data_IF_200550078664
#
_entry.id   IF_200550078664
#
_cell.length_a   1.000
_cell.length_b   1.000
_cell.length_c   1.000
_cell.angle_alpha   90.00
_cell.angle_beta   90.00
_cell.angle_gamma   90.00
#
_symmetry.space_group_name_H-M   'P 1'
#
loop_
_entity.id
_entity.type
_entity.pdbx_description
1 polymer ?
#
# COMPACT_ATOMS: atom_id res chain seq x y z
N UNK A 1 8.29 18.27 -7.42
CA UNK A 1 7.28 17.86 -7.40
C UNK A 1 7.10 16.33 -8.01
N UNK A 2 8.02 16.01 -9.34
CA UNK A 2 7.68 14.41 -10.12
C UNK A 2 8.61 13.80 -8.88
N UNK A 3 9.62 14.81 -7.92
CA UNK A 3 10.16 13.46 -6.68
C UNK A 3 9.12 13.61 -5.80
N UNK A 4 7.69 13.54 -5.33
CA UNK A 4 6.90 13.33 -4.51
C UNK A 4 6.15 12.32 -4.60
N UNK A 5 5.77 11.73 -5.80
CA UNK A 5 4.91 10.63 -6.53
C UNK A 5 6.23 9.74 -6.29
N UNK A 6 7.47 10.02 -6.30
CA UNK A 6 8.44 8.52 -6.48
C UNK A 6 8.82 8.28 -4.97
N UNK A 7 9.00 9.02 -4.22
CA UNK A 7 8.79 8.75 -2.86
C UNK A 7 7.45 7.90 -2.35
N UNK A 8 6.54 8.35 -2.58
CA UNK A 8 5.60 7.49 -1.78
C UNK A 8 5.11 5.92 -2.23
N UNK A 9 5.95 6.12 -3.16
CA UNK A 9 6.01 4.40 -3.83
C UNK A 9 5.93 3.41 -2.80
N UNK A 10 7.12 3.51 -1.53
CA UNK A 10 7.30 2.62 -0.68
C UNK A 10 5.86 2.40 0.60
N UNK A 11 5.25 1.74 0.35
CA UNK A 11 4.26 1.86 1.85
C UNK A 11 4.68 0.59 3.06
N UNK A 12 3.49 0.60 4.06
CA UNK A 12 3.81 -0.81 4.85
C UNK A 12 3.54 -1.77 4.34
N UNK A 13 2.61 -1.86 3.15
CA UNK A 13 2.06 -2.97 2.13
C UNK A 13 3.57 -3.52 1.78
N UNK A 14 4.83 -2.84 1.25
CA UNK A 14 6.11 -3.36 0.99
C UNK A 14 6.38 -4.31 2.13
N UNK A 15 6.70 -3.68 3.41
CA UNK A 15 7.35 -4.37 4.21
C UNK A 15 6.79 -5.24 5.39
N UNK A 16 5.10 -4.80 5.75
CA UNK A 16 4.22 -5.72 6.57
C UNK A 16 3.53 -7.18 5.00
N UNK A 17 2.56 -6.48 4.21
CA UNK A 17 1.96 -7.39 3.51
C UNK A 17 2.43 -8.81 2.23
N UNK A 18 3.58 -7.60 1.87
CA UNK A 18 4.51 -8.39 1.04
C UNK A 18 5.21 -10.05 1.57
N UNK A 19 5.96 -9.62 2.73
CA UNK A 19 6.65 -10.90 3.55
C UNK A 19 5.63 -12.21 3.45
N UNK A 20 4.64 -12.14 4.73
CA UNK A 20 3.80 -12.87 4.69
C UNK A 20 2.84 -13.48 3.42
N UNK A 21 2.51 -12.92 2.71
CA UNK A 21 2.05 -13.39 1.32
C UNK A 21 3.26 -14.16 0.69
N UNK A 22 4.13 -13.57 0.10
CA UNK A 22 5.54 -14.33 0.22
C UNK A 22 5.33 -16.01 0.63
N UNK A 23 5.55 -15.96 1.83
CA UNK A 23 5.69 -16.79 2.61
C UNK A 23 4.13 -17.88 2.82
N UNK A 24 3.25 -17.53 2.40
CA UNK A 24 2.20 -17.70 2.81
C UNK A 24 1.37 -18.02 1.10
N UNK A 25 2.05 -18.34 0.38
CA UNK A 25 1.75 -18.57 -1.47
C UNK A 25 3.39 -18.77 -2.11
N UNK A 26 3.94 -19.41 -0.98
CA UNK A 26 4.86 -20.79 -1.95
C UNK A 26 6.40 -19.67 -2.40
N UNK A 27 6.59 -18.32 -1.56
CA UNK A 27 8.14 -17.97 -1.98
C UNK A 27 8.06 -17.63 -3.58
N UNK A 28 8.79 -17.83 -4.43
CA UNK A 28 9.03 -18.04 -5.45
C UNK A 28 7.80 -17.47 -6.51
N UNK A 29 6.73 -18.34 -6.89
CA UNK A 29 5.76 -18.40 -7.21
C UNK A 29 4.63 -17.58 -7.37
N UNK A 30 4.34 -16.77 -5.94
CA UNK A 30 4.26 -15.53 -5.46
C UNK A 30 4.93 -14.31 -6.16
N UNK A 31 6.46 -14.01 -5.89
CA UNK A 31 7.44 -13.20 -6.07
C UNK A 31 7.74 -13.14 -7.21
N UNK A 32 7.56 -14.07 -8.25
CA UNK A 32 7.95 -14.07 -9.86
C UNK A 32 6.43 -13.38 -10.20
N UNK A 33 5.77 -14.07 -10.40
CA UNK A 33 4.39 -13.27 -10.65
C UNK A 33 3.91 -11.87 -10.37
N UNK A 34 4.52 -11.70 -9.42
CA UNK A 34 4.33 -10.10 -8.77
C UNK A 34 4.78 -9.20 -9.68
N UNK A 35 6.43 -9.50 -9.81
CA UNK A 35 7.36 -8.82 -10.16
C UNK A 35 6.80 -8.52 -11.88
N UNK A 36 6.79 -9.69 -12.51
CA UNK A 36 6.10 -9.31 -14.12
C UNK A 36 4.84 -8.87 -13.84
N UNK A 37 3.63 -9.03 -12.80
CA UNK A 37 2.63 -8.17 -13.07
C UNK A 37 2.71 -6.60 -12.76
N UNK A 38 3.28 -6.34 -11.94
CA UNK A 38 3.47 -4.67 -11.82
C UNK A 38 4.34 -3.94 -12.58
N UNK A 39 5.51 -4.69 -13.40
CA UNK A 39 6.34 -4.08 -14.43
C UNK A 39 5.38 -4.15 -15.54
N UNK A 40 4.68 -4.76 -15.94
CA UNK A 40 3.79 -4.72 -16.82
C UNK A 40 2.14 -4.33 -16.27
N UNK A 41 1.18 -5.01 -16.09
CA UNK A 41 -0.39 -4.12 -15.72
C UNK A 41 -0.22 -3.39 -14.44
N UNK A 42 0.61 -3.23 -13.79
CA UNK A 42 0.75 -2.48 -12.58
C UNK A 42 1.57 -0.71 -13.14
N UNK A 43 2.35 -1.31 -14.16
CA UNK A 43 2.64 -0.29 -14.78
C UNK A 43 1.59 0.85 -15.77
N UNK A 44 0.97 0.06 -16.57
CA UNK A 44 -0.18 0.32 -17.11
C UNK A 44 -1.15 1.13 -16.65
N UNK A 45 -1.34 0.45 -15.78
CA UNK A 45 -3.22 1.08 -14.53
C UNK A 45 -2.22 2.44 -14.10
N UNK A 46 -0.92 2.33 -13.06
CA UNK A 46 -0.12 3.59 -12.88
C UNK A 46 -0.19 4.93 -14.01
N UNK A 47 -0.16 4.63 -14.78
CA UNK A 47 0.38 5.44 -15.92
C UNK A 47 -0.95 5.93 -16.26
N UNK A 48 -2.25 5.27 -16.41
CA UNK A 48 -3.43 5.59 -16.74
C UNK A 48 -3.97 6.45 -15.64
N UNK A 49 -3.77 6.27 -14.75
CA UNK A 49 -4.44 7.12 -13.42
C UNK A 49 -3.78 8.30 -13.47
N UNK A 50 -2.02 8.62 -13.51
CA UNK A 50 -1.38 9.43 -13.43
C UNK A 50 -1.81 10.31 -14.53
N UNK A 51 -1.94 9.97 -15.68
CA UNK A 51 -2.22 10.56 -16.80
C UNK A 51 -3.63 11.12 -16.76
N UNK A 52 -4.30 10.72 -16.81
CA UNK A 52 -5.72 11.12 -15.89
C UNK A 52 -6.09 11.71 -15.20
N UNK A 53 -5.32 12.03 -14.02
CA UNK A 53 -5.11 12.97 -13.59
C UNK A 53 -4.42 14.40 -13.97
N UNK A 54 -3.01 13.95 -14.71
CA UNK A 54 -2.46 15.08 -14.98
C UNK A 54 -3.48 16.17 -16.13
N UNK A 55 -4.39 15.28 -17.08
CA UNK A 55 -5.32 15.83 -17.79
C UNK A 55 -6.15 16.36 -17.16
N UNK A 56 -6.39 15.76 -15.87
CA UNK A 56 -8.06 16.72 -15.11
C UNK A 56 -7.67 17.93 -14.20
N UNK A 57 -6.43 17.81 -13.66
CA UNK A 57 -6.37 19.28 -13.46
C UNK A 57 -7.26 19.22 -11.80
N UNK A 58 -7.18 18.20 -11.34
CA UNK A 58 -8.09 18.18 -10.12
C UNK A 58 -8.27 16.80 -9.48
N UNK A 59 -9.32 16.74 -8.54
CA UNK A 59 -9.67 15.39 -7.35
C UNK A 59 -10.13 14.81 -8.76
N UNK A 60 -10.45 13.27 -7.83
CA UNK A 60 -10.48 12.42 -8.92
C UNK A 60 -12.38 12.57 -9.40
N UNK A 61 -12.92 13.11 -8.65
CA UNK A 61 -14.61 12.93 -9.30
C UNK A 61 -14.50 14.45 -9.86
N UNK A 62 -13.80 15.65 -9.93
CA UNK A 62 -13.37 16.62 -10.75
C UNK A 62 -12.68 16.37 -12.07
N UNK A 63 -11.62 15.37 -12.08
CA UNK A 63 -11.42 14.59 -13.25
C UNK A 63 -12.11 13.57 -14.15
N UNK A 64 -13.06 12.98 -13.19
CA UNK A 64 -14.39 12.17 -13.72
C UNK A 64 -14.83 12.36 -14.81
N UNK A 65 -15.43 13.81 -13.89
CA UNK A 65 -16.42 14.70 -14.63
C UNK A 65 -15.82 15.34 -15.99
N UNK A 66 -14.53 16.31 -15.91
CA UNK A 66 -14.23 16.78 -16.83
C UNK A 66 -13.55 15.79 -18.36
N UNK A 67 -13.19 14.80 -17.84
CA UNK A 67 -12.64 14.24 -19.13
C UNK A 67 -14.02 12.72 -19.55
N UNK A 68 -15.08 12.46 -18.66
CA UNK A 68 -15.81 11.30 -19.04
C UNK A 68 -17.41 12.11 -18.89
N UNK A 69 -17.22 13.44 -18.52
CA UNK A 69 -18.88 13.96 -18.53
C UNK A 69 -19.78 13.23 -16.94
N UNK A 70 -20.88 13.66 -17.02
CA UNK A 70 -21.61 13.62 -15.48
C UNK A 70 -21.90 12.09 -15.05
N UNK A 71 -21.82 11.26 -16.29
CA UNK A 71 -21.27 9.52 -16.63
C UNK A 71 -21.05 9.02 -15.32
N UNK A 72 -19.36 9.91 -15.56
CA UNK A 72 -18.39 8.98 -15.10
C UNK A 72 -17.97 9.74 -13.42
N UNK A 73 -19.45 10.48 -13.04
CA UNK A 73 -18.70 10.94 -11.82
C UNK A 73 -19.11 10.22 -10.85
N UNK A 74 -19.71 8.94 -10.67
CA UNK A 74 -20.29 7.72 -9.79
C UNK A 74 -18.98 6.75 -9.75
N UNK A 75 -17.95 6.88 -9.99
CA UNK A 75 -16.56 6.33 -10.39
C UNK A 75 -15.95 7.24 -9.73
N UNK A 76 -15.94 8.82 -9.73
CA UNK A 76 -14.89 9.37 -8.39
C UNK A 76 -15.34 8.86 -7.45
N UNK A 77 -16.57 9.40 -6.76
CA UNK A 77 -17.09 8.59 -5.50
C UNK A 77 -16.33 7.97 -4.99
N UNK A 78 -16.72 6.71 -5.96
CA UNK A 78 -16.32 5.13 -5.65
C UNK A 78 -14.85 5.35 -5.14
N UNK A 79 -14.51 6.04 -6.01
CA UNK A 79 -12.60 6.04 -5.31
C UNK A 79 -12.46 6.86 -3.99
N UNK A 80 -13.20 7.54 -4.17
CA UNK A 80 -13.17 8.67 -2.33
C UNK A 80 -13.76 7.97 -1.31
N UNK A 81 -14.74 6.66 -1.35
CA UNK A 81 -15.49 5.80 -0.47
C UNK A 81 -14.33 4.89 -0.10
N UNK A 82 -13.46 3.94 -1.60
CA UNK A 82 -12.30 3.20 -1.27
C UNK A 82 -11.50 4.10 -0.12
N UNK A 83 -10.46 5.39 -0.61
CA UNK A 83 -9.63 5.77 0.00
C UNK A 83 -10.14 5.85 1.29
N UNK A 84 -11.84 6.18 1.74
CA UNK A 84 -11.52 6.36 3.14
C UNK A 84 -11.94 5.12 3.95
N UNK A 85 -12.32 4.27 3.31
CA UNK A 85 -12.01 2.31 3.73
C UNK A 85 -11.12 2.15 4.34
N UNK A 86 -10.08 2.49 2.80
CA UNK A 86 -8.60 1.70 3.04
C UNK A 86 -8.10 2.30 3.96
N UNK A 87 -8.15 3.91 4.21
CA UNK A 87 -7.14 4.79 5.60
C UNK A 87 -7.85 4.23 6.80
N UNK A 88 -8.85 3.72 6.58
CA UNK A 88 -9.59 3.32 7.55
C UNK A 88 -9.61 2.27 8.81
N UNK A 89 -9.13 1.21 7.83
CA UNK A 89 -8.63 -0.31 8.73
C UNK A 89 -6.82 -0.25 8.51
N UNK A 90 -5.89 0.77 7.64
CA UNK A 90 -4.72 0.92 7.60
C UNK A 90 -4.04 1.82 8.99
N UNK A 91 -4.93 2.77 9.33
CA UNK A 91 -4.72 3.07 10.90
C UNK A 91 -4.91 2.67 12.09
N UNK A 92 -5.03 1.77 11.93
CA UNK A 92 -5.05 0.69 13.20
C UNK A 92 -3.78 -0.22 13.21
N UNK A 93 -3.15 -0.67 11.92
CA UNK A 93 -2.01 -0.74 11.31
C UNK A 93 -1.16 -0.27 11.56
N UNK A 94 -1.14 1.01 11.21
CA UNK A 94 -0.13 1.95 11.77
C UNK A 94 -0.16 2.29 12.68
N UNK A 95 -1.25 2.70 13.66
CA UNK A 95 -1.16 2.54 15.50
C UNK A 95 -0.32 1.54 16.25
N UNK A 96 -0.52 0.16 15.66
CA UNK A 96 0.62 -0.96 16.09
C UNK A 96 1.77 -0.71 16.09
N UNK A 97 1.84 0.23 14.32
CA UNK A 97 3.95 0.33 14.28
C UNK A 97 4.12 1.47 15.35
N UNK A 98 3.59 2.62 15.40
CA UNK A 98 3.71 3.57 16.66
C UNK A 98 4.27 3.00 18.15
N UNK A 99 2.96 1.63 18.38
CA UNK A 99 3.10 1.28 19.69
C UNK A 99 3.80 0.02 20.04
N UNK A 100 4.15 -0.92 19.06
CA UNK A 100 5.72 -1.43 18.97
C UNK A 100 7.16 -0.40 18.47
N UNK A 101 6.62 0.28 17.91
CA UNK A 101 8.32 1.32 18.27
C UNK A 101 8.24 1.71 19.92
N UNK A 102 7.01 2.40 20.17
CA UNK A 102 7.27 2.90 21.26
C UNK A 102 7.88 1.98 22.40
N UNK A 103 7.60 0.99 22.13
CA UNK A 103 7.96 -0.48 23.10
C UNK A 103 9.10 -1.12 23.06
N UNK A 104 9.38 -0.94 22.03
CA UNK A 104 11.07 -1.12 21.16
C UNK A 104 12.18 0.10 22.19
N UNK A 105 11.90 0.97 21.75
CA UNK A 105 12.51 2.01 22.52
C UNK A 105 12.34 2.35 23.85
N UNK A 106 11.67 2.03 24.62
CA UNK A 106 11.58 1.52 26.04
C UNK A 106 12.27 -0.03 26.58
N UNK A 107 12.76 -0.79 25.85
CA UNK A 107 13.08 -1.93 25.72
C UNK A 107 12.13 -2.63 26.40
N UNK A 108 10.83 -2.46 25.65
CA UNK A 108 10.23 -3.80 26.14
C UNK A 108 9.50 -4.23 24.96
N UNK A 109 9.25 -5.71 25.43
CA UNK A 109 8.62 -6.48 23.89
C UNK A 109 9.78 -7.69 24.01
N UNK A 110 11.01 -7.56 24.45
CA UNK A 110 11.93 -8.43 23.14
C UNK A 110 12.05 -9.58 24.30
N UNK A 111 11.01 -10.46 24.20
CA UNK A 111 10.87 -12.16 24.33
C UNK A 111 10.83 -12.93 23.54
N UNK A 112 11.43 -14.23 24.13
CA UNK A 112 11.69 -15.60 22.91
C UNK A 112 10.45 -16.28 23.29
N UNK A 113 9.71 -16.18 23.43
CA UNK A 113 7.97 -16.94 23.96
C UNK A 113 7.11 -16.40 22.64
N UNK A 114 7.09 -17.05 21.75
CA UNK A 114 5.83 -16.69 20.27
C UNK A 114 5.01 -16.35 21.20
N UNK A 115 4.02 -17.25 22.06
CA UNK A 115 2.92 -17.33 22.96
C UNK A 115 2.89 -15.97 23.54
N UNK A 116 4.00 -16.07 24.49
CA UNK A 116 3.63 -14.27 25.43
C UNK A 116 3.76 -12.94 24.58
N UNK A 117 4.29 -12.83 23.43
CA UNK A 117 4.21 -12.03 22.35
C UNK A 117 2.91 -12.09 21.67
N UNK A 118 2.20 -13.15 21.13
CA UNK A 118 0.78 -13.34 20.98
C UNK A 118 -0.09 -12.82 21.84
N UNK A 119 0.10 -13.29 22.80
CA UNK A 119 -1.30 -12.55 24.45
C UNK A 119 -0.62 -11.13 24.46
N UNK A 120 0.77 -10.47 24.03
CA UNK A 120 0.91 -9.16 24.09
C UNK A 120 0.15 -8.15 23.16
N UNK A 121 0.26 -9.04 21.67
CA UNK A 121 -0.35 -8.33 20.59
C UNK A 121 -1.58 -8.28 20.75
N UNK A 122 -2.21 -9.37 21.73
CA UNK A 122 -3.65 -9.77 21.55
C UNK A 122 -4.23 -8.37 22.80
N UNK A 123 -3.65 -8.28 23.88
CA UNK A 123 -3.61 -7.29 24.77
C UNK A 123 -3.74 -6.37 24.46
N UNK A 124 -2.96 -5.69 23.18
CA UNK A 124 -3.35 -4.23 22.63
C UNK A 124 -3.79 -4.11 21.99
N UNK A 125 -4.01 -4.98 20.69
CA UNK A 125 -5.04 -4.86 19.81
C UNK A 125 -6.81 -5.06 19.97
N UNK A 126 -6.82 -5.85 21.50
CA UNK A 126 -8.19 -6.07 22.07
C UNK A 126 -8.54 -4.78 22.97
N UNK A 127 -7.63 -4.50 23.88
CA UNK A 127 -7.59 -3.06 24.70
C UNK A 127 -8.68 -1.95 23.79
N UNK A 128 -9.56 -1.79 23.96
CA UNK A 128 -10.28 -0.23 23.45
C UNK A 128 -9.43 1.07 23.19
N UNK A 129 -9.22 1.03 24.48
CA UNK A 129 -8.56 2.62 24.55
C UNK A 129 -6.68 1.88 24.43
N UNK A 130 -6.28 1.16 23.96
CA UNK A 130 -4.61 1.91 23.65
C UNK A 130 -4.86 1.41 21.97
N UNK A 131 -5.71 0.80 21.74
CA UNK A 131 -5.85 0.56 19.78
C UNK A 131 -6.13 1.71 19.21
N UNK A 132 -7.41 2.32 19.61
CA UNK A 132 -8.07 3.58 19.55
C UNK A 132 -7.29 4.76 19.69
N UNK A 133 -6.28 4.80 20.85
CA UNK A 133 -5.55 5.43 21.10
C UNK A 133 -4.17 5.74 20.56
N UNK A 134 -3.30 4.68 20.00
CA UNK A 134 -2.66 4.94 19.04
C UNK A 134 -2.83 4.94 17.69
N UNK A 135 -4.44 4.33 16.86
CA UNK A 135 -4.94 4.53 15.57
C UNK A 135 -5.01 6.29 15.82
N UNK A 136 -5.59 6.82 16.95
CA UNK A 136 -5.88 8.48 16.59
C UNK A 136 -4.81 9.86 16.74
N UNK A 137 -3.36 8.73 17.59
CA UNK A 137 -2.36 9.27 17.12
C UNK A 137 -1.53 9.12 15.67
N UNK A 138 -1.51 7.87 15.42
CA UNK A 138 -1.59 8.09 13.73
C UNK A 138 -1.84 8.63 12.64
N UNK A 139 -3.55 8.64 13.17
CA UNK A 139 -3.73 9.63 12.31
C UNK A 139 -3.65 11.19 12.48
N UNK A 140 -3.70 11.56 13.91
CA UNK A 140 -3.49 13.07 13.98
C UNK A 140 -1.72 13.48 13.63
N UNK A 141 -0.83 12.71 13.27
CA UNK A 141 0.22 12.68 12.75
C UNK A 141 -0.05 12.57 11.25
N UNK A 142 -0.72 11.88 10.77
CA UNK A 142 -0.87 11.77 9.21
C UNK A 142 -1.78 13.61 8.79
N UNK A 143 -2.68 13.73 9.76
CA UNK A 143 -3.95 15.23 9.11
C UNK A 143 -2.54 15.97 10.00
N UNK A 144 -1.34 16.05 10.84
CA UNK A 144 -1.04 17.15 10.63
C UNK A 144 0.32 17.44 9.28
N UNK A 145 0.63 16.33 8.49
CA UNK A 145 1.45 16.56 7.50
C UNK A 145 0.49 17.03 6.47
N UNK A 146 -1.00 16.34 6.48
CA UNK A 146 -1.85 17.00 4.87
C UNK A 146 -1.91 18.07 5.47
N UNK A 147 -2.83 18.60 6.27
CA UNK A 147 -2.80 20.05 6.70
C UNK A 147 -2.01 21.27 6.33
N UNK A 148 -0.78 21.02 6.46
CA UNK A 148 0.61 21.63 5.68
C UNK A 148 0.38 21.60 4.31
N UNK A 149 1.13 22.51 3.55
CA UNK A 149 1.05 22.54 1.89
C UNK A 149 1.85 21.49 1.37
N UNK A 150 1.19 20.59 0.11
CA UNK A 150 1.81 19.62 -0.43
C UNK A 150 3.64 19.79 -0.33
N UNK A 151 3.91 21.00 -0.87
CA UNK A 151 5.56 21.26 -0.83
C UNK A 151 6.01 21.09 0.68
N UNK A 152 5.42 21.70 1.28
CA UNK A 152 5.75 22.04 3.21
C UNK A 152 5.45 20.76 3.99
N UNK A 153 4.73 19.79 3.99
CA UNK A 153 4.37 18.54 4.16
C UNK A 153 4.91 17.68 3.71
N UNK A 154 4.03 17.45 2.83
CA UNK A 154 3.99 16.08 2.33
C UNK A 154 5.73 15.41 1.57
N UNK A 155 6.26 16.36 0.64
CA UNK A 155 7.29 16.47 0.20
C UNK A 155 8.47 16.79 0.67
N UNK A 156 8.13 17.41 2.50
CA UNK A 156 9.33 17.32 3.32
C UNK A 156 10.07 15.92 4.49
N UNK A 157 8.19 15.65 4.65
CA UNK A 157 8.21 14.03 4.83
C UNK A 157 8.96 13.75 4.23
N UNK A 158 8.61 13.09 3.21
CA UNK A 158 8.83 12.11 1.84
C UNK A 158 10.05 11.70 1.90
N UNK A 159 11.16 12.94 1.93
CA UNK A 159 12.31 13.97 1.71
C UNK A 159 13.44 13.16 2.78
N UNK A 160 12.96 12.84 3.97
CA UNK A 160 13.81 12.40 5.52
C UNK A 160 13.56 11.56 5.33
N UNK A 161 11.88 11.03 5.64
CA UNK A 161 11.70 9.48 5.80
C UNK A 161 12.03 8.29 4.76
N UNK A 162 12.04 8.46 3.38
CA UNK A 162 12.40 7.60 2.54
C UNK A 162 13.73 6.63 2.36
N UNK A 163 14.93 8.00 2.38
CA UNK A 163 16.44 7.51 2.54
C UNK A 163 16.61 6.74 3.28
N UNK A 164 15.58 7.45 4.96
CA UNK A 164 15.98 6.57 6.23
C UNK A 164 15.46 5.26 6.11
N UNK A 165 14.12 4.86 5.74
CA UNK A 165 13.59 3.65 5.85
C UNK A 165 14.87 2.88 4.82
N UNK A 166 15.21 3.44 4.00
CA UNK A 166 16.34 2.47 2.67
C UNK A 166 17.13 1.72 3.38
N UNK A 167 18.04 3.14 4.08
CA UNK A 167 18.81 2.73 4.94
C UNK A 167 18.44 1.84 6.45
N UNK A 168 17.52 1.88 6.39
CA UNK A 168 16.81 0.93 7.80
C UNK A 168 16.19 -0.51 7.24
N UNK A 169 16.06 -0.38 6.56
CA UNK A 169 16.05 -1.72 5.19
C UNK A 169 17.17 -2.17 4.66
N UNK A 170 18.19 -1.49 4.76
CA UNK A 170 19.69 -2.42 4.00
C UNK A 170 20.45 -2.68 5.04
N UNK A 171 20.38 -2.15 6.33
CA UNK A 171 20.81 -2.85 7.50
C UNK A 171 20.62 -4.05 8.13
N UNK A 172 19.16 -3.72 7.93
CA UNK A 172 17.94 -5.28 8.73
C UNK A 172 18.56 -6.53 7.45
N UNK A 173 18.53 -5.98 6.54
CA UNK A 173 18.67 -7.20 5.50
C UNK A 173 20.15 -8.05 5.73
N UNK A 174 21.40 -6.89 5.79
CA UNK A 174 22.65 -7.22 5.75
C UNK A 174 23.11 -8.16 7.42
N UNK A 175 21.99 -8.08 8.22
CA UNK A 175 21.92 -8.81 10.13
C UNK A 175 21.43 -10.00 9.50
N UNK A 176 20.65 -9.96 8.74
CA UNK A 176 19.63 -11.35 8.44
C UNK A 176 20.22 -11.93 7.58
N UNK A 177 20.73 -11.69 6.27
CA UNK A 177 21.48 -12.64 5.68
C UNK A 177 22.81 -13.05 6.11
N UNK A 178 23.39 -12.63 7.43
CA UNK A 178 24.62 -13.30 8.16
C UNK A 178 24.01 -14.19 8.86
N UNK A 179 22.68 -14.44 9.15
CA UNK A 179 22.38 -15.52 10.14
C UNK A 179 22.66 -17.07 9.97
N UNK A 180 22.84 -17.60 10.29
CA UNK A 180 23.09 -19.79 9.96
C UNK A 180 21.74 -19.88 9.73
N UNK A 181 21.78 -20.30 8.50
CA UNK A 181 20.22 -21.27 7.97
C UNK A 181 19.64 -19.71 6.75
N UNK A 182 20.22 -18.37 6.88
CA UNK A 182 19.36 -17.66 5.88
C UNK A 182 19.62 -17.67 4.31
N UNK A 183 19.88 -18.30 3.75
CA UNK A 183 20.39 -19.33 2.76
C UNK A 183 19.18 -19.94 1.65
N UNK A 184 18.15 -20.55 3.55
CA UNK A 184 16.64 -21.38 3.05
C UNK A 184 16.20 -20.58 2.51
N UNK A 185 15.84 -19.67 3.34
CA UNK A 185 14.86 -17.81 3.11
C UNK A 185 15.23 -17.51 1.85
N UNK A 186 16.76 -17.33 1.31
CA UNK A 186 16.83 -16.92 0.05
C UNK A 186 16.33 -17.69 -1.26
N UNK A 187 16.30 -19.32 -0.87
CA UNK A 187 16.07 -20.37 -1.62
C UNK A 187 14.63 -20.23 -1.96
N UNK A 188 13.79 -19.72 -0.52
CA UNK A 188 12.70 -20.15 -0.76
C UNK A 188 11.62 -19.02 -1.54
N UNK A 189 12.30 -17.67 -1.14
CA UNK A 189 12.12 -16.41 -1.83
C UNK A 189 12.59 -16.69 -4.07
N UNK A 190 13.45 -17.39 -4.14
CA UNK A 190 13.98 -16.94 -5.33
C UNK A 190 13.83 -18.29 -6.35
N UNK A 191 13.63 -19.46 -5.94
CA UNK A 191 14.42 -21.05 -6.17
C UNK A 191 12.70 -21.14 -6.83
N UNK A 192 12.46 -21.41 -7.45
CA UNK A 192 11.40 -21.62 -9.05
C UNK A 192 10.67 -23.01 -8.68
N UNK A 193 9.58 -23.52 -7.49
CA UNK A 193 9.36 -24.59 -7.63
C UNK A 193 7.77 -25.31 -8.00
N UNK A 194 7.45 -25.33 -9.41
CA UNK A 194 6.54 -25.81 -10.01
C UNK A 194 5.49 -26.50 -9.27
N UNK A 195 5.87 -27.46 -8.52
CA UNK A 195 4.55 -28.17 -7.69
C UNK A 195 3.90 -27.03 -6.15
N UNK A 196 4.36 -26.22 -6.17
CA UNK A 196 4.02 -24.83 -5.01
C UNK A 196 3.26 -24.43 -5.62
N UNK A 197 3.16 -24.14 -7.53
CA UNK A 197 2.03 -22.86 -7.96
C UNK A 197 1.23 -23.37 -7.75
N UNK A 198 0.08 -22.49 -7.54
CA UNK A 198 -1.06 -22.41 -7.46
C UNK A 198 -2.43 -21.26 -7.98
N UNK A 199 -3.09 -21.20 -8.14
CA UNK A 199 -3.86 -20.39 -8.89
C UNK A 199 -4.31 -19.08 -7.89
N UNK A 200 -4.63 -19.36 -6.76
CA UNK A 200 -4.21 -18.78 -5.56
C UNK A 200 -3.25 -17.91 -5.48
N UNK A 201 -2.13 -18.74 -5.19
CA UNK A 201 -0.45 -17.78 -5.67
C UNK A 201 -0.82 -16.62 -6.58
N UNK A 202 -0.81 -17.22 -7.90
CA UNK A 202 -1.41 -15.57 -8.87
C UNK A 202 -2.47 -15.07 -8.59
N UNK A 203 -3.13 -15.26 -8.08
CA UNK A 203 -4.39 -14.10 -8.05
C UNK A 203 -4.09 -13.36 -6.77
N UNK A 204 -3.33 -13.87 -5.47
CA UNK A 204 -2.96 -13.24 -4.21
C UNK A 204 -1.47 -12.10 -5.17
N UNK A 205 -0.86 -12.26 -5.39
CA UNK A 205 0.25 -11.58 -6.29
C UNK A 205 -0.13 -10.18 -7.57
N UNK A 206 -1.56 -10.99 -8.02
CA UNK A 206 -2.07 -9.32 -8.92
C UNK A 206 -2.96 -8.65 -8.03
N UNK A 207 -3.90 -9.30 -6.64
CA UNK A 207 -4.11 -8.60 -5.83
C UNK A 207 -3.45 -7.05 -5.32
N UNK A 208 -2.27 -8.09 -5.07
CA UNK A 208 -1.12 -6.93 -3.86
C UNK A 208 -0.47 -6.54 -5.12
N UNK A 209 -0.27 -6.31 -6.37
CA UNK A 209 0.23 -5.45 -7.53
C UNK A 209 -0.60 -4.35 -7.58
N UNK A 210 -1.96 -4.27 -7.51
CA UNK A 210 -2.98 -3.22 -7.19
C UNK A 210 -2.93 -2.42 -5.88
N UNK A 211 -2.62 -3.39 -4.94
CA UNK A 211 -2.71 -2.68 -3.26
C UNK A 211 -1.21 -1.70 -3.35
N UNK A 212 -0.09 -2.41 -3.65
CA UNK A 212 1.52 -1.89 -3.63
C UNK A 212 1.17 -0.91 -4.67
N UNK A 213 0.90 -0.64 -5.97
CA UNK A 213 1.12 0.64 -6.24
C UNK A 213 -0.23 1.93 -5.84
N UNK A 214 -0.91 1.38 -5.24
CA UNK A 214 -2.41 2.32 -4.49
C UNK A 214 -3.13 2.83 -5.80
N UNK A 215 -3.62 2.00 -6.71
CA UNK A 215 -4.16 2.01 -8.09
C UNK A 215 -5.30 1.77 -7.84
N UNK A 216 -6.56 2.22 -8.53
CA UNK A 216 -8.05 1.74 -8.66
C UNK A 216 -8.64 3.05 -7.46
N UNK A 217 -7.58 3.20 -6.38
CA UNK A 217 -8.34 4.50 -6.06
C UNK A 217 -8.41 5.89 -6.11
N UNK A 218 -8.06 5.92 -7.21
CA UNK A 218 -7.45 7.56 -7.87
C UNK A 218 -6.58 8.31 -6.80
N UNK A 219 -6.03 7.65 -5.90
CA UNK A 219 -4.93 8.45 -5.06
C UNK A 219 -3.89 8.51 -6.21
N UNK A 220 -3.38 8.00 -7.10
CA UNK A 220 -2.17 8.34 -7.98
C UNK A 220 -3.25 9.26 -9.16
N UNK A 221 -4.05 9.24 -9.63
CA UNK A 221 -5.11 10.49 -10.04
C UNK A 221 -4.99 11.74 -9.44
N UNK A 222 -5.05 11.77 -8.10
CA UNK A 222 -4.70 13.08 -7.16
C UNK A 222 -3.52 13.55 -7.74
N UNK A 223 -2.20 12.89 -7.15
CA UNK A 223 -0.66 13.12 -7.65
C UNK A 223 -0.24 13.62 -9.08
N UNK A 224 -0.98 13.18 -10.17
CA UNK A 224 -1.17 13.09 -11.59
C UNK A 224 -1.61 14.75 -11.53
N UNK A 225 -2.35 14.88 -10.95
CA UNK A 225 -3.30 16.11 -10.98
C UNK A 225 -1.93 17.35 -10.70
N UNK A 226 -1.36 17.41 -9.79
CA UNK A 226 -0.41 17.95 -9.13
C UNK A 226 1.41 18.56 -9.97
N UNK A 227 1.02 17.23 -11.16
CA UNK A 227 2.30 17.52 -12.04
C UNK A 227 2.51 18.57 -12.77
N UNK A 228 3.44 19.59 -13.16
CA UNK A 228 3.20 20.18 -14.09
C UNK A 228 3.70 20.10 -15.28
N UNK A 229 2.80 20.66 -16.57
CA UNK A 229 3.28 20.69 -17.96
C UNK A 229 4.40 20.56 -18.12
N UNK A 230 4.61 19.33 -18.97
CA UNK A 230 5.67 18.90 -20.11
C UNK A 230 6.07 17.74 -18.88
N UNK A 231 5.86 17.34 -18.11
CA UNK A 231 6.11 16.43 -17.10
C UNK A 231 6.47 14.96 -17.83
N UNK A 232 7.71 14.34 -17.68
CA UNK A 232 7.64 13.02 -18.42
C UNK A 232 6.61 11.91 -17.96
N UNK A 233 5.98 11.57 -17.58
CA UNK A 233 4.77 10.76 -17.27
C UNK A 233 5.61 9.25 -17.09
N UNK A 234 5.45 8.92 -18.24
CA UNK A 234 5.87 7.72 -18.27
C UNK A 234 7.24 7.15 -17.24
N UNK A 235 8.52 7.99 -17.54
CA UNK A 235 9.89 7.75 -16.87
C UNK A 235 8.95 7.92 -15.39
N UNK A 236 8.35 8.96 -15.07
CA UNK A 236 8.02 8.70 -13.18
C UNK A 236 6.95 7.63 -13.30
N UNK A 237 5.94 6.91 -13.87
CA UNK A 237 5.91 5.96 -13.71
C UNK A 237 6.57 4.75 -13.79
N UNK A 238 7.32 4.97 -14.74
CA UNK A 238 8.76 3.49 -14.48
C UNK A 238 9.47 3.25 -13.25
N UNK A 239 9.87 4.55 -12.75
CA UNK A 239 10.10 5.06 -11.68
C UNK A 239 9.56 4.74 -10.84
N UNK A 240 8.46 4.80 -10.13
CA UNK A 240 7.52 4.15 -8.81
C UNK A 240 7.13 2.66 -8.90
N UNK A 241 6.82 2.37 -10.40
CA UNK A 241 7.11 0.57 -9.98
C UNK A 241 7.93 -0.17 -9.86
N UNK A 242 9.54 0.40 -10.28
CA UNK A 242 10.50 0.15 -9.88
C UNK A 242 10.81 0.03 -8.28
N UNK A 243 10.71 1.02 -7.91
CA UNK A 243 11.08 0.98 -6.62
C UNK A 243 9.84 0.76 -5.96
N UNK A 244 8.43 0.93 -6.44
CA UNK A 244 7.98 -0.12 -5.47
C UNK A 244 7.99 -1.50 -5.43
N UNK A 245 8.49 -2.23 -6.61
CA UNK A 245 8.61 -3.51 -6.62
C UNK A 245 9.61 -3.86 -6.37
N UNK A 246 10.91 -3.04 -6.17
CA UNK A 246 12.24 -3.27 -5.39
C UNK A 246 11.96 -3.14 -3.79
N UNK A 247 11.09 -2.40 -3.53
CA UNK A 247 11.17 -1.71 -1.91
C UNK A 247 10.01 -3.42 -1.65
N UNK A 248 9.37 -3.95 -2.45
CA UNK A 248 8.87 -5.43 -1.76
C UNK A 248 9.54 -6.52 -2.02
N UNK A 249 10.51 -6.74 -2.67
CA UNK A 249 11.70 -7.59 -2.63
C UNK A 249 12.70 -7.35 -1.22
N UNK A 250 13.29 -6.19 -1.34
CA UNK A 250 13.74 -5.91 -0.11
C UNK A 250 12.74 -5.65 1.27
N UNK A 251 11.90 -5.80 1.23
CA UNK A 251 10.87 -6.13 2.43
C UNK A 251 10.94 -7.53 2.83
N UNK A 252 10.73 -8.63 1.53
CA UNK A 252 10.52 -9.91 1.71
C UNK A 252 12.21 -10.33 2.53
N UNK A 253 12.97 -9.80 1.81
CA UNK A 253 14.73 -10.16 1.83
C UNK A 253 14.97 -9.41 3.37
N UNK A 254 14.30 -8.91 3.77
CA UNK A 254 14.64 -8.32 5.36
C UNK A 254 14.18 -9.15 6.23
N UNK A 255 12.93 -9.74 6.15
CA UNK A 255 11.94 -10.81 6.90
C UNK A 255 12.28 -11.97 6.82
N UNK A 256 12.24 -13.04 5.83
CA UNK A 256 12.39 -14.17 5.29
C UNK A 256 13.62 -15.16 5.69
N UNK A 257 15.35 -14.63 5.27
CA UNK A 257 15.92 -14.93 6.00
C UNK A 257 16.31 -15.26 7.37
N UNK A 258 15.94 -14.35 8.12
CA UNK A 258 15.73 -14.15 9.75
C UNK A 258 14.46 -15.28 10.36
N UNK A 259 13.32 -15.38 9.36
CA UNK A 259 12.32 -16.17 9.86
C UNK A 259 12.93 -17.71 9.57
N UNK A 260 13.63 -18.02 8.28
CA UNK A 260 14.03 -19.72 8.18
C UNK A 260 15.14 -19.80 8.89
N UNK A 261 16.31 -19.07 9.37
CA UNK A 261 17.46 -18.94 10.29
C UNK A 261 17.38 -19.12 11.84
N UNK A 262 15.49 -19.25 11.89
CA UNK A 262 15.40 -19.31 13.42
C UNK A 262 14.42 -20.16 13.36
N UNK A 263 13.79 -20.90 12.24
CA UNK A 263 12.79 -21.92 11.84
C UNK A 263 11.36 -21.93 12.65
N UNK A 264 11.18 -20.40 12.53
CA UNK A 264 9.54 -20.16 12.26
C UNK A 264 8.79 -20.42 11.54
N UNK A 265 7.65 -20.53 11.33
CA UNK A 265 6.45 -20.25 10.34
C UNK A 265 6.76 -19.11 9.79
N UNK A 266 6.64 -19.05 7.93
CA UNK A 266 6.60 -18.18 7.71
C UNK A 266 5.42 -17.62 6.73
N UNK A 267 4.34 -18.75 7.18
CA UNK A 267 3.18 -18.53 6.88
C UNK A 267 2.21 -17.88 8.05
N UNK A 268 2.58 -17.36 8.88
CA UNK A 268 1.94 -16.97 10.17
C UNK A 268 0.99 -15.67 10.15
N UNK A 269 1.03 -15.31 8.85
CA UNK A 269 -0.10 -14.30 8.34
C UNK A 269 0.55 -12.99 8.85
N UNK A 270 -0.30 -11.91 9.54
CA UNK A 270 -0.23 -10.66 9.95
C UNK A 270 0.58 -10.58 11.17
N UNK A 271 0.56 -11.66 11.84
CA UNK A 271 1.58 -12.04 13.01
C UNK A 271 2.96 -12.16 12.62
N UNK A 272 3.27 -12.32 11.96
CA UNK A 272 4.85 -12.78 10.92
C UNK A 272 5.39 -11.39 11.69
N UNK A 273 5.17 -10.05 11.00
CA UNK A 273 5.71 -8.51 11.88
C UNK A 273 6.18 -8.73 12.96
N UNK A 274 4.72 -8.37 13.72
CA UNK A 274 4.21 -8.40 15.26
C UNK A 274 4.53 -9.02 16.40
N UNK A 275 4.47 -10.51 15.96
CA UNK A 275 4.45 -11.31 17.07
C UNK A 275 6.53 -11.83 16.61
N UNK A 276 6.33 -13.07 15.54
CA UNK A 276 7.42 -13.20 14.79
C UNK A 276 8.94 -12.37 14.80
N UNK A 277 8.64 -11.49 14.56
CA UNK A 277 9.62 -10.82 14.10
C UNK A 277 10.31 -9.80 15.91
N UNK A 278 9.43 -9.65 16.88
CA UNK A 278 10.22 -9.47 18.29
C UNK A 278 10.70 -10.85 18.35
N UNK A 279 10.33 -12.12 18.25
CA UNK A 279 10.95 -13.28 18.98
C UNK A 279 12.58 -13.27 18.39
N UNK A 280 12.66 -13.08 17.02
CA UNK A 280 13.56 -12.95 16.36
C UNK A 280 14.58 -12.18 16.61
N UNK A 281 14.56 -10.80 17.30
CA UNK A 281 14.95 -9.68 17.96
C UNK A 281 15.35 -9.97 19.17
N UNK A 282 14.58 -10.72 19.80
CA UNK A 282 14.73 -11.15 21.11
C UNK A 282 16.26 -12.08 21.11
N UNK A 283 16.32 -12.83 20.54
CA UNK A 283 17.62 -13.86 20.34
C UNK A 283 18.64 -13.11 19.74
N UNK A 284 18.95 -11.56 19.14
CA UNK A 284 20.15 -11.26 18.65
C UNK A 284 21.03 -10.61 19.41
N UNK A 285 21.77 -10.31 19.30
CA UNK A 285 22.99 -9.55 20.05
C UNK A 285 22.11 -8.14 19.68
N UNK A 286 21.99 -7.07 20.43
CA UNK A 286 21.82 -5.71 20.06
C UNK A 286 20.09 -5.67 19.36
N UNK A 287 19.59 -7.29 19.66
CA UNK A 287 18.02 -7.10 19.54
C UNK A 287 16.93 -5.95 19.70
N UNK A 288 17.66 -5.18 21.02
CA UNK A 288 16.44 -3.98 20.65
C UNK A 288 16.61 -2.97 20.36
N UNK A 289 17.81 -2.65 19.37
CA UNK A 289 18.54 -1.64 18.35
C UNK A 289 17.88 -2.27 16.77
N UNK A 290 17.71 -3.07 16.51
CA UNK A 290 17.24 -4.21 15.69
C UNK A 290 15.60 -3.80 15.95
N UNK A 291 15.07 -4.02 16.81
CA UNK A 291 13.41 -3.86 16.81
C UNK A 291 13.33 -2.65 17.24
N UNK A 292 14.20 -1.41 17.16
CA UNK A 292 14.06 0.32 17.53
C UNK A 292 13.89 0.47 15.70
N UNK A 293 14.74 0.05 14.82
CA UNK A 293 15.04 0.17 13.33
C UNK A 293 13.80 -0.40 12.95
N UNK A 294 13.91 -1.61 12.90
CA UNK A 294 12.22 -2.30 12.23
C UNK A 294 11.07 -1.68 12.59
N UNK A 295 10.75 -1.39 13.34
CA UNK A 295 9.30 -0.78 13.79
C UNK A 295 9.54 0.73 13.54
N UNK A 296 10.87 1.48 13.42
CA UNK A 296 11.00 2.82 12.68
C UNK A 296 11.04 3.06 11.35
N UNK A 297 10.82 1.94 10.39
CA UNK A 297 11.06 1.44 8.84
C UNK A 297 9.32 1.24 9.15
N UNK A 298 8.97 0.52 9.77
CA UNK A 298 7.35 0.38 9.30
C UNK A 298 6.25 1.45 10.07
N UNK A 299 7.04 2.57 10.96
CA UNK A 299 6.06 3.20 11.45
C UNK A 299 6.61 4.81 10.22
N UNK A 300 7.19 4.97 9.53
CA UNK A 300 7.95 5.64 8.12
C UNK A 300 6.94 5.29 7.08
N UNK A 301 7.40 3.90 6.61
CA UNK A 301 6.32 3.49 5.72
C UNK A 301 4.88 3.41 5.31
N UNK A 302 4.31 3.19 7.24
CA UNK A 302 2.85 3.66 7.21
C UNK A 302 2.55 5.06 7.03
N UNK A 303 2.97 6.46 7.89
CA UNK A 303 3.22 7.42 7.70
C UNK A 303 3.35 7.83 6.21
N UNK A 304 4.23 7.92 5.77
CA UNK A 304 4.13 8.21 3.99
C UNK A 304 3.18 7.58 3.45
N UNK A 305 2.70 6.03 3.57
CA UNK A 305 1.84 6.09 2.68
C UNK A 305 0.02 6.32 3.23
N UNK A 306 -0.31 7.04 4.51
CA UNK A 306 -1.26 7.18 5.14
C UNK A 306 -1.36 8.81 4.29
N UNK A 307 -0.24 9.85 4.38
CA UNK A 307 -0.31 10.86 4.01
C UNK A 307 -0.80 11.14 2.37
N UNK A 308 -0.66 10.25 1.76
CA UNK A 308 -1.19 10.21 0.14
C UNK A 308 -2.57 9.46 0.22
N UNK A 309 -2.81 8.65 0.97
CA UNK A 309 -4.09 8.07 1.28
C UNK A 309 -5.39 9.62 1.80
N UNK A 310 -4.64 10.16 2.59
CA UNK A 310 -5.43 11.30 2.97
C UNK A 310 -5.70 12.44 2.09
N UNK A 311 -4.38 12.96 1.39
CA UNK A 311 -4.60 13.74 0.39
C UNK A 311 -5.48 13.27 -0.58
N UNK A 312 -6.00 12.58 -1.10
CA UNK A 312 -6.79 12.17 -2.05
C UNK A 312 -8.29 12.81 -1.40
N UNK A 313 -8.72 12.56 -0.61
CA UNK A 313 -9.81 12.55 0.29
C UNK A 313 -10.01 14.20 0.71
N UNK A 314 -9.42 15.15 0.65
CA UNK A 314 -8.58 16.02 0.99
C UNK A 314 -8.78 16.82 0.06
N UNK A 315 -7.91 16.47 -1.21
CA UNK A 315 -8.00 17.13 -1.86
C UNK A 315 -9.68 17.36 -3.29
N UNK A 316 -10.57 15.72 -2.74
CA UNK A 316 -11.76 16.09 -2.97
C UNK A 316 -12.80 17.15 -2.47
N UNK A 317 -12.41 17.14 -1.37
CA UNK A 317 -13.34 18.22 -0.41
C UNK A 317 -13.07 19.37 -0.76
N UNK A 318 -11.79 20.01 -0.87
CA UNK A 318 -10.92 20.98 -1.71
C UNK A 318 -11.80 21.67 -2.69
N UNK A 319 -11.95 20.93 -3.73
CA UNK A 319 -12.27 20.91 -5.44
C UNK A 319 -13.58 20.68 -5.15
N UNK A 320 -14.12 20.14 -4.51
CA UNK A 320 -15.67 20.25 -4.84
C UNK A 320 -16.37 20.72 -3.87
N UNK A 321 -16.26 21.03 -2.50
CA UNK A 321 -17.14 22.03 -1.92
C UNK A 321 -15.84 23.26 -1.23
N UNK A 322 -15.06 23.94 -1.86
CA UNK A 322 -14.01 24.80 -2.02
C UNK A 322 -13.77 24.92 -0.25
N UNK A 323 -13.75 24.15 0.56
CA UNK A 323 -13.39 24.01 1.71
C UNK A 323 -11.91 24.50 2.12
N UNK A 324 -11.44 25.09 3.05
CA UNK A 324 -10.17 25.12 3.20
C UNK A 324 -9.14 23.44 3.50
N UNK A 325 -7.90 23.76 2.88
CA UNK A 325 -7.14 22.68 3.09
C UNK A 325 -7.07 21.92 4.13
N UNK A 326 -7.26 22.67 5.37
CA UNK A 326 -6.76 22.03 6.96
C UNK A 326 -8.40 21.18 7.48
N UNK A 327 -9.23 22.40 6.55
CA UNK A 327 -10.78 21.74 7.06
C UNK A 327 -11.22 20.43 6.64
N UNK A 328 -10.39 20.34 5.00
CA UNK A 328 -10.78 19.09 4.53
C UNK A 328 -9.88 18.25 4.97
N UNK A 329 -8.77 17.95 5.55
CA UNK A 329 -7.73 17.02 6.15
C UNK A 329 -8.87 17.28 7.27
N UNK A 330 -9.01 17.52 8.27
CA UNK A 330 -9.55 17.46 9.43
C UNK A 330 -11.05 16.76 9.43
N UNK A 331 -11.59 17.14 8.63
CA UNK A 331 -13.23 16.07 7.83
C UNK A 331 -12.84 15.17 7.79
N UNK A 332 -12.00 14.50 6.85
CA UNK A 332 -11.57 13.95 6.29
C UNK A 332 -11.11 12.50 7.12
N UNK A 333 -10.00 13.09 8.38
CA UNK A 333 -9.70 12.62 8.94
C UNK A 333 -10.66 12.31 10.29
N UNK A 334 -11.75 12.64 10.54
CA UNK A 334 -13.05 12.84 11.63
C UNK A 334 -13.62 11.25 11.11
N UNK A 335 -13.78 11.19 9.52
CA UNK A 335 -14.83 10.21 8.93
C UNK A 335 -13.69 9.08 9.31
N UNK A 336 -12.81 8.88 8.70
CA UNK A 336 -11.85 7.85 9.14
C UNK A 336 -11.21 7.61 10.37
N UNK A 337 -11.38 7.94 11.18
CA UNK A 337 -11.60 7.53 13.17
C UNK A 337 -12.74 7.04 12.89
N UNK A 338 -14.12 7.68 12.63
CA UNK A 338 -15.31 6.93 13.07
C UNK A 338 -15.31 5.76 12.18
N UNK A 339 -14.82 5.32 11.46
CA UNK A 339 -14.77 4.18 10.67
C UNK A 339 -13.91 2.95 11.51
N UNK A 340 -12.76 4.01 11.18
CA UNK A 340 -11.39 3.19 12.07
C UNK A 340 -11.68 2.55 12.98
N UNK A 341 -12.07 3.67 14.54
CA UNK A 341 -12.92 3.10 15.46
C UNK A 341 -13.15 1.57 15.80
N UNK A 342 -14.48 1.47 14.74
CA UNK A 342 -14.99 -0.08 14.61
C UNK A 342 -14.15 -0.93 13.85
N UNK A 343 -13.62 -0.91 13.10
CA UNK A 343 -11.61 -1.41 12.59
C UNK A 343 -11.38 -2.18 13.69
N UNK A 344 -10.86 -0.94 14.85
CA UNK A 344 -9.50 -0.86 15.67
C UNK A 344 -10.54 -2.38 17.10
N UNK A 345 -12.01 -1.55 17.13
CA UNK A 345 -13.02 -2.82 18.07
C UNK A 345 -13.10 -4.07 17.92
N UNK A 346 -12.59 -4.49 16.21
CA UNK A 346 -12.52 -5.75 15.65
C UNK A 346 -11.79 -6.85 15.98
N UNK A 347 -10.53 -6.45 17.51
CA UNK A 347 -10.08 -7.16 17.79
C UNK A 347 -9.88 -7.48 18.94
N UNK A 348 -11.03 -7.11 19.60
CA UNK A 348 -11.20 -6.75 20.84
C UNK A 348 -12.94 -6.69 21.51
N UNK A 349 -13.35 -5.83 21.71
CA UNK A 349 -15.08 -5.73 22.30
C UNK A 349 -15.76 -6.38 20.74
N UNK A 350 -15.63 -5.79 19.84
CA UNK A 350 -16.12 -6.61 18.62
C UNK A 350 -16.00 -7.64 17.48
N UNK A 351 -14.64 -8.57 18.75
CA UNK A 351 -14.25 -9.70 17.73
C UNK A 351 -15.26 -10.73 17.22
N UNK A 352 -16.35 -11.08 18.10
CA UNK A 352 -17.09 -12.00 17.95
C UNK A 352 -18.51 -11.18 16.91
N UNK A 353 -18.48 -9.95 16.96
CA UNK A 353 -19.25 -9.28 16.06
C UNK A 353 -18.71 -9.24 14.61
N UNK A 354 -19.47 -11.02 13.87
CA UNK A 354 -18.91 -11.05 12.66
C UNK A 354 -20.71 -10.93 11.76
N UNK A 355 -20.22 -10.51 10.02
CA UNK A 355 -21.78 -10.26 9.73
C UNK A 355 -20.65 -11.42 8.39
N UNK A 356 -21.44 -12.56 7.94
CA UNK A 356 -20.95 -13.62 6.70
C UNK A 356 -19.90 -14.07 7.33
N UNK A 357 -19.41 -14.30 8.65
CA UNK A 357 -17.91 -14.51 9.02
C UNK A 357 -16.90 -13.86 8.98
N UNK A 358 -16.99 -12.58 8.44
CA UNK A 358 -16.20 -11.56 8.79
C UNK A 358 -16.47 -10.28 9.93
N UNK A 359 -15.55 -9.66 10.60
CA UNK A 359 -15.38 -8.60 10.92
C UNK A 359 -15.30 -7.49 10.60
N UNK A 360 -15.43 -5.79 10.70
CA UNK A 360 -15.62 -4.62 10.68
C UNK A 360 -14.55 -4.29 9.93
N UNK A 361 -13.63 -4.68 10.13
CA UNK A 361 -11.76 -4.92 9.90
C UNK A 361 -11.45 -5.41 8.67
N UNK A 362 -11.88 -6.50 8.58
CA UNK A 362 -11.95 -7.51 7.60
C UNK A 362 -13.00 -7.47 6.59
N UNK A 363 -14.46 -6.68 6.52
CA UNK A 363 -15.07 -6.15 6.05
C UNK A 363 -14.51 -5.21 4.93
N UNK A 364 -14.05 -4.33 5.70
CA UNK A 364 -13.03 -2.80 5.32
C UNK A 364 -12.04 -3.66 4.50
N UNK A 365 -11.43 -4.33 4.78
CA UNK A 365 -10.14 -4.80 3.66
C UNK A 365 -11.07 -5.90 2.71
N UNK A 366 -11.41 -6.20 2.65
CA UNK A 366 -12.19 -7.60 1.69
C UNK A 366 -13.11 -6.49 0.39
N UNK A 367 -13.83 -6.16 1.36
CA UNK A 367 -14.77 -4.28 -0.36
C UNK A 367 -13.76 -3.21 -1.43
N UNK A 368 -12.66 -3.58 -0.13
CA UNK A 368 -11.36 -2.41 -0.90
C UNK A 368 -10.67 -3.15 -1.63
N UNK A 369 -10.20 -4.40 -1.28
CA UNK A 369 -8.94 -5.31 -1.91
C UNK A 369 -9.72 -5.65 -2.79
N UNK A 370 -10.84 -6.39 -2.83
CA UNK A 370 -11.68 -7.39 -3.94
C UNK A 370 -12.31 -6.98 -4.78
N UNK A 371 -13.28 -5.63 -4.19
CA UNK A 371 -13.92 -5.67 -4.75
C UNK A 371 -14.16 -3.54 -5.51
N UNK A 372 -13.29 -2.98 -4.89
CA UNK A 372 -13.78 -1.17 -5.29
C UNK A 372 -12.53 -1.09 -6.16
N UNK A 373 -11.15 -1.19 -5.24
CA UNK A 373 -9.98 -1.31 -6.18
C UNK A 373 -9.64 -1.64 -7.95
N UNK A 374 -10.41 -3.31 -7.84
CA UNK A 374 -10.37 -3.47 -8.74
C UNK A 374 -11.48 -2.85 -9.79
N UNK A 375 -12.42 -2.67 -9.36
CA UNK A 375 -13.32 -1.38 -10.11
C UNK A 375 -13.39 -0.68 -10.38
N UNK A 376 -12.21 0.25 -9.61
CA UNK A 376 -11.97 1.65 -10.15
C UNK A 376 -10.85 1.16 -11.53
N UNK A 377 -9.92 0.33 -11.52
CA UNK A 377 -8.87 0.04 -12.06
C UNK A 377 -9.64 -0.33 -13.48
N UNK A 378 -10.64 -1.28 -13.67
CA UNK A 378 -11.31 -1.35 -14.52
C UNK A 378 -12.23 0.28 -15.24
N UNK A 379 -12.18 1.13 -14.28
CA UNK A 379 -13.30 2.10 -14.79
C UNK A 379 -11.94 3.20 -15.71
N UNK A 380 -10.48 3.18 -14.86
CA UNK A 380 -9.94 3.68 -15.06
C UNK A 380 -8.77 3.23 -16.41
N UNK A 381 -9.18 2.24 -16.53
CA UNK A 381 -8.63 1.35 -17.95
C UNK A 381 -9.57 1.75 -19.15
N UNK A 382 -11.36 1.70 -19.05
CA UNK A 382 -11.96 2.03 -19.89
C UNK A 382 -12.06 3.46 -20.56
N UNK A 383 -11.94 3.99 -19.37
CA UNK A 383 -12.11 5.86 -19.70
C UNK A 383 -10.92 6.17 -20.30
N UNK A 384 -9.43 5.93 -20.19
CA UNK A 384 -8.25 6.06 -20.46
C UNK A 384 -8.00 5.54 -21.66
N UNK A 385 -8.60 4.32 -21.99
CA UNK A 385 -8.57 3.82 -23.19
C UNK A 385 -9.35 3.34 -24.10
N UNK A 386 -11.04 4.05 -24.32
CA UNK A 386 -11.98 3.95 -24.74
C UNK A 386 -12.43 5.19 -25.11
N UNK A 387 -12.41 6.51 -24.01
CA UNK A 387 -13.05 7.50 -24.20
C UNK A 387 -12.04 9.16 -24.32
N UNK A 388 -11.06 8.65 -23.68
CA UNK A 388 -10.00 9.82 -23.84
C UNK A 388 -8.78 9.69 -24.81
N UNK A 389 -9.12 8.39 -25.64
CA UNK A 389 -7.27 8.33 -25.93
C UNK A 389 -6.54 9.03 -26.89
N UNK A 390 -6.97 9.83 -27.37
CA UNK A 390 -6.51 10.58 -27.99
C UNK A 390 -5.87 11.39 -27.55
N UNK A 391 -6.35 12.25 -26.51
CA UNK A 391 -5.83 13.25 -25.43
C UNK A 391 -5.03 12.53 -24.67
N UNK A 392 -5.34 11.47 -24.15
CA UNK A 392 -4.40 10.93 -23.42
C UNK A 392 -3.03 10.08 -24.03
N UNK A 393 -3.13 9.78 -25.43
CA UNK A 393 -1.79 9.31 -26.37
C UNK A 393 -1.12 10.79 -26.26
N UNK A 394 -1.36 12.15 -26.53
CA UNK A 394 -0.95 13.09 -26.90
C UNK A 394 -0.35 13.73 -25.67
N UNK A 395 -0.76 13.38 -24.07
CA UNK A 395 -0.42 13.93 -23.22
C UNK A 395 1.04 13.26 -22.82
N UNK A 396 0.68 11.73 -23.13
CA UNK A 396 1.94 10.77 -22.63
C UNK A 396 3.22 11.08 -23.91
N UNK A 397 2.91 12.08 -25.22
CA UNK A 397 4.19 11.65 -26.47
C UNK A 397 5.02 13.21 -25.77
N UNK A 398 5.49 13.37 -24.39
CA UNK A 398 6.48 14.40 -24.42
C UNK A 398 8.09 13.50 -24.66
N UNK A 399 8.64 14.93 -25.60
CA UNK A 399 9.81 14.02 -26.04
C UNK A 399 10.87 13.40 -24.85
N UNK A 400 11.54 11.90 -25.43
CA UNK A 400 11.53 11.49 -26.58
C UNK A 400 10.31 10.39 -26.14
N UNK A 401 9.33 10.65 -27.29
CA UNK A 401 7.97 10.24 -27.46
C UNK A 401 8.44 9.14 -27.93
N UNK A 402 6.90 8.04 -27.34
CA UNK A 402 7.02 6.34 -27.37
C UNK A 402 6.66 6.26 -29.44
N UNK A 403 6.70 4.92 -29.82
CA UNK A 403 6.56 4.38 -30.65
C UNK A 403 5.10 4.83 -30.73
N UNK A 404 4.33 4.67 -32.54
CA UNK A 404 3.25 4.12 -32.33
C UNK A 404 2.65 2.61 -32.39
N UNK A 405 3.77 1.77 -32.46
CA UNK A 405 3.46 0.43 -31.70
C UNK A 405 3.89 -0.26 -30.61
N UNK A 406 4.28 1.19 -29.69
CA UNK A 406 4.29 0.96 -28.16
C UNK A 406 2.76 1.50 -27.79
N UNK A 407 1.81 2.60 -28.02
CA UNK A 407 0.81 3.21 -28.30
C UNK A 407 0.16 2.02 -28.55
N UNK A 408 0.00 1.75 -29.44
CA UNK A 408 -0.50 -0.19 -30.16
C UNK A 408 -1.12 -1.09 -29.01
N UNK A 409 0.52 -0.72 -28.43
CA UNK A 409 0.65 -2.49 -27.08
C UNK A 409 -0.21 -2.03 -26.07
N UNK A 410 0.13 -1.27 -25.82
CA UNK A 410 -0.16 0.01 -24.40
C UNK A 410 -2.04 -0.43 -24.37
N UNK A 411 -2.04 0.28 -25.57
CA UNK A 411 -3.72 0.32 -25.60
C UNK A 411 -4.89 -1.02 -25.53
N UNK A 412 -3.94 -1.97 -26.44
CA UNK A 412 -4.46 -3.48 -26.29
C UNK A 412 -4.03 -3.87 -24.74
N UNK A 413 -3.64 -3.55 -24.30
CA UNK A 413 -2.81 -3.66 -22.86
C UNK A 413 -4.38 -3.28 -21.79
N UNK A 414 -4.57 -1.87 -21.81
CA UNK A 414 -5.54 -1.50 -20.89
C UNK A 414 -7.10 -1.28 -21.48
N UNK A 415 -7.34 -2.06 -22.62
CA UNK A 415 -8.56 -2.13 -22.85
C UNK A 415 -8.84 -3.81 -23.06
N UNK A 416 -8.10 -4.81 -22.89
CA UNK A 416 -8.24 -5.98 -23.33
C UNK A 416 -7.68 -6.39 -21.87
N UNK A 417 -6.44 -6.55 -21.85
CA UNK A 417 -5.86 -7.49 -20.64
C UNK A 417 -6.32 -7.46 -19.39
N UNK A 418 -6.06 -5.58 -19.03
CA UNK A 418 -6.73 -5.14 -17.89
C UNK A 418 -7.98 -5.23 -17.42
N UNK A 419 -8.95 -5.41 -18.73
CA UNK A 419 -10.26 -5.95 -17.81
C UNK A 419 -10.50 -6.92 -17.43
N UNK A 420 -9.97 -7.91 -18.78
CA UNK A 420 -9.90 -9.27 -18.32
C UNK A 420 -9.39 -9.69 -17.06
N UNK A 421 -7.80 -9.40 -16.41
CA UNK A 421 -7.35 -9.68 -15.27
C UNK A 421 -8.28 -9.19 -14.29
N UNK A 422 -8.88 -8.07 -14.46
CA UNK A 422 -9.67 -7.28 -13.25
C UNK A 422 -10.83 -8.44 -13.17
N UNK A 423 -12.15 -8.51 -14.28
CA UNK A 423 -12.83 -9.66 -13.76
C UNK A 423 -12.28 -10.67 -13.14
N UNK A 424 -11.26 -11.24 -13.55
CA UNK A 424 -10.74 -12.83 -13.01
C UNK A 424 -10.94 -12.33 -11.51
N UNK A 425 -9.89 -11.13 -10.92
CA UNK A 425 -9.81 -10.84 -9.81
C UNK A 425 -10.93 -10.27 -9.13
N UNK A 426 -12.30 -10.14 -9.73
CA UNK A 426 -13.69 -10.17 -8.85
C UNK A 426 -14.20 -11.43 -8.68
N UNK A 427 -14.35 -12.26 -9.99
CA UNK A 427 -15.07 -13.19 -9.43
C UNK A 427 -14.12 -14.31 -9.16
N UNK A 428 -12.67 -14.60 -8.78
CA UNK A 428 -12.06 -15.13 -7.94
C UNK A 428 -11.86 -14.87 -6.12
N UNK A 429 -12.40 -13.09 -6.37
CA UNK A 429 -12.30 -12.73 -4.92
C UNK A 429 -13.78 -13.01 -4.06
N UNK A 430 -14.34 -13.45 -5.02
CA UNK A 430 -15.72 -13.76 -4.45
C UNK A 430 -16.13 -15.01 -4.01
N UNK A 431 -15.67 -15.59 -4.86
CA UNK A 431 -15.91 -17.59 -4.62
C UNK A 431 -15.07 -17.77 -3.62
#
# INVERSE_FOLDING_TARGET
MVVVSLKEAVGLGAIWKFPWLAGSNGGAVFVIPYVILSLTLGFVFLTAEITLGYMGRGSIVTTMRKLGGSKWVPAGYLGVVTGLLVLSFYSVIGGWTIAYLVDAILGRGLVTSQAELGARFGALSGDPLLAVGYQALFLTLTAGVVALKVSKGIERLSRILMPALFILMLILIVRGLTLPGASEGLSYLFAWKPEAFTWQSLYQALGFTFFSLCVGCGCMMTYGSYLPQGSRILKSCAQIVGLTTAASILGALMVMPAVFAFHLDPAAGPGLTFVTMPVIFAQLPFGGLFAVAFFACLTFAALTSSVSMLELDTAFLVDEFHVSRTTGAIISTLVIMVIGFFCALSFGPLADTKFLGKNVFDWCDFLTSNISLPIGDLIVALLAGLVVWPKFREALSVPPAPSDQWFRIFRLLLVVACPILVVIVLVTGLL
#
